data_IF_998509628000
#
_entry.id   IF_998509628000
#
_cell.length_a   1.000
_cell.length_b   1.000
_cell.length_c   1.000
_cell.angle_alpha   90.00
_cell.angle_beta   90.00
_cell.angle_gamma   90.00
#
_symmetry.space_group_name_H-M   'P 1'
#
loop_
_entity.id
_entity.type
_entity.pdbx_description
1 polymer ?
#
# COMPACT_ATOMS: atom_id res chain seq x y z
N UNK A 1 20.44 15.03 6.23
CA UNK A 1 19.00 15.43 6.16
C UNK A 1 18.79 15.44 4.83
N UNK A 2 17.54 14.67 4.78
CA UNK A 2 16.89 14.55 3.55
C UNK A 2 15.92 15.40 3.06
N UNK A 3 16.56 16.05 1.96
CA UNK A 3 16.25 18.03 1.44
C UNK A 3 14.29 17.56 1.24
N UNK A 4 13.79 17.29 2.01
CA UNK A 4 12.00 17.41 1.91
C UNK A 4 11.85 18.26 1.09
N UNK A 5 12.10 19.46 0.94
CA UNK A 5 11.86 20.44 0.83
C UNK A 5 12.16 20.84 -0.95
N UNK A 6 13.17 19.81 -1.63
CA UNK A 6 13.65 20.16 -2.84
C UNK A 6 12.73 19.62 -3.90
N UNK A 7 11.83 18.55 -3.53
CA UNK A 7 10.67 17.54 -4.51
C UNK A 7 10.11 18.70 -4.69
N UNK A 8 9.45 18.75 -6.54
CA UNK A 8 8.58 19.29 -6.62
C UNK A 8 7.65 18.67 -6.57
N UNK A 9 5.95 19.80 -6.56
CA UNK A 9 4.64 18.89 -5.41
C UNK A 9 4.44 17.63 -7.17
N UNK A 10 4.66 17.68 -7.94
CA UNK A 10 4.70 16.70 -8.98
C UNK A 10 5.51 15.08 -8.95
N UNK A 11 6.87 15.74 -7.98
CA UNK A 11 8.14 14.57 -7.99
C UNK A 11 7.44 13.99 -6.53
N UNK A 12 6.80 14.46 -5.11
CA UNK A 12 6.51 13.88 -4.16
C UNK A 12 4.77 13.21 -4.96
N UNK A 13 3.83 13.66 -5.65
CA UNK A 13 3.31 12.97 -6.48
C UNK A 13 3.50 11.55 -6.48
N UNK A 14 4.21 11.80 -7.89
CA UNK A 14 4.89 10.69 -8.31
C UNK A 14 5.58 9.62 -7.67
N UNK A 15 6.25 9.70 -6.61
CA UNK A 15 6.50 8.49 -5.66
C UNK A 15 5.03 8.17 -5.09
N UNK A 16 4.04 9.14 -4.45
CA UNK A 16 2.96 8.55 -3.82
C UNK A 16 2.57 7.37 -4.80
N UNK A 17 2.15 8.00 -5.65
CA UNK A 17 1.15 6.63 -6.80
C UNK A 17 2.17 5.19 -6.90
N UNK A 18 3.66 5.78 -7.17
CA UNK A 18 4.40 4.74 -7.32
C UNK A 18 4.29 3.42 -6.03
N UNK A 19 4.88 4.09 -4.71
CA UNK A 19 4.11 2.96 -3.13
C UNK A 19 2.48 2.73 -3.47
N UNK A 20 1.38 3.37 -4.19
CA UNK A 20 0.29 2.74 -3.93
C UNK A 20 -0.27 2.11 -5.27
N UNK A 21 0.78 1.87 -6.04
CA UNK A 21 0.83 0.52 -7.45
C UNK A 21 1.53 -0.50 -6.25
N UNK A 22 2.63 -0.22 -5.81
CA UNK A 22 3.67 -1.47 -5.09
C UNK A 22 2.44 -1.68 -4.36
N UNK A 23 1.93 -1.26 -3.36
CA UNK A 23 0.89 -2.20 -1.96
C UNK A 23 -0.08 -2.57 -2.77
N UNK A 24 -0.68 -1.71 -3.66
CA UNK A 24 -1.78 -3.04 -4.38
C UNK A 24 -1.43 -4.15 -5.16
N UNK A 25 0.14 -4.06 -5.72
CA UNK A 25 0.52 -5.19 -6.18
C UNK A 25 0.79 -6.30 -5.12
N UNK A 26 1.13 -5.98 -4.08
CA UNK A 26 1.10 -6.93 -3.33
C UNK A 26 -0.06 -7.20 -2.41
N UNK A 27 -1.31 -6.39 -2.20
CA UNK A 27 -2.36 -6.87 -1.87
C UNK A 27 -3.23 -8.07 -3.38
N UNK A 28 -2.92 -7.84 -4.18
CA UNK A 28 -3.69 -8.17 -5.58
C UNK A 28 -3.24 -9.88 -5.54
N UNK A 29 -2.30 -10.14 -4.72
CA UNK A 29 -1.31 -11.32 -4.40
C UNK A 29 -1.78 -12.09 -3.25
N UNK A 30 -2.48 -11.43 -2.12
CA UNK A 30 -3.05 -12.04 -0.78
C UNK A 30 -4.27 -12.06 -1.03
N UNK A 31 -5.35 -11.02 -1.76
CA UNK A 31 -6.74 -11.21 -1.59
C UNK A 31 -6.96 -10.39 -2.70
N UNK A 32 -8.47 -10.98 -3.05
CA UNK A 32 -9.66 -10.30 -3.58
C UNK A 32 -10.50 -9.34 -3.05
N UNK A 33 -10.69 -8.03 -3.98
CA UNK A 33 -11.97 -6.81 -3.58
C UNK A 33 -12.91 -7.61 -4.38
N UNK A 34 -14.14 -8.19 -4.40
CA UNK A 34 -15.25 -8.83 -5.08
C UNK A 34 -16.45 -7.76 -4.99
N UNK A 35 -16.43 -6.94 -3.73
CA UNK A 35 -17.13 -5.97 -3.66
C UNK A 35 -16.70 -4.66 -3.27
N UNK A 36 -16.18 -3.57 -4.08
CA UNK A 36 -15.48 -2.57 -3.99
C UNK A 36 -16.30 -1.12 -3.06
N UNK A 37 -17.81 -1.46 -3.02
CA UNK A 37 -18.74 -0.63 -2.78
C UNK A 37 -18.78 -1.01 -1.61
N UNK A 38 -19.19 -2.12 -1.35
CA UNK A 38 -19.26 -2.70 0.37
C UNK A 38 -17.97 -2.25 1.21
N UNK A 39 -16.67 -2.57 0.38
CA UNK A 39 -15.55 -2.16 1.36
C UNK A 39 -15.61 -0.56 1.54
N UNK A 40 -16.00 0.04 0.43
CA UNK A 40 -16.04 1.71 0.97
C UNK A 40 -16.99 2.39 2.11
N UNK A 41 -18.03 1.39 2.09
CA UNK A 41 -19.36 1.63 2.78
C UNK A 41 -19.13 1.36 4.52
N UNK A 42 -18.15 0.23 4.14
CA UNK A 42 -17.53 -0.63 5.60
C UNK A 42 -17.06 0.37 5.88
N UNK A 43 -15.72 1.09 5.35
CA UNK A 43 -14.77 2.15 6.09
C UNK A 43 -15.35 3.34 6.47
N UNK A 44 -16.68 3.76 5.68
CA UNK A 44 -17.00 5.18 6.51
C UNK A 44 -18.01 4.73 6.93
N UNK A 45 -18.08 3.70 7.42
CA UNK A 45 -18.99 3.38 8.81
C UNK A 45 -18.47 3.28 9.93
N UNK A 46 -16.94 2.67 9.90
CA UNK A 46 -16.25 2.60 11.06
C UNK A 46 -15.29 3.50 10.98
N UNK A 47 -15.70 4.83 10.60
CA UNK A 47 -14.52 5.85 10.45
C UNK A 47 -13.19 5.99 10.25
N UNK A 48 -12.81 4.52 9.23
CA UNK A 48 -11.78 4.29 8.62
C UNK A 48 -11.05 5.31 7.55
N UNK A 49 -9.96 6.19 7.56
CA UNK A 49 -9.42 6.82 6.95
C UNK A 49 -8.62 6.65 5.98
N UNK A 50 -9.41 6.58 4.56
CA UNK A 50 -9.02 6.26 3.61
C UNK A 50 -8.93 7.48 2.26
N UNK A 51 -8.37 7.34 1.02
CA UNK A 51 -8.33 8.09 -0.24
C UNK A 51 -9.05 7.59 -1.30
N UNK A 52 -10.11 8.57 -1.82
CA UNK A 52 -11.29 7.93 -2.70
C UNK A 52 -10.76 7.63 -3.95
N UNK A 53 -9.55 8.25 -4.08
CA UNK A 53 -9.05 8.15 -5.40
C UNK A 53 -8.26 7.05 -5.78
N UNK A 54 -7.98 6.14 -4.65
CA UNK A 54 -6.62 4.88 -4.57
C UNK A 54 -7.59 3.80 -4.97
N UNK A 55 -6.49 2.90 -5.24
CA UNK A 55 -7.29 1.32 -5.54
C UNK A 55 -7.90 0.82 -4.23
N UNK A 56 -8.84 0.41 -4.82
CA UNK A 56 -9.71 -0.76 -3.81
C UNK A 56 -8.60 -1.68 -2.88
N UNK A 57 -7.81 -2.05 -3.26
CA UNK A 57 -6.69 -2.83 -2.53
C UNK A 57 -6.09 -2.20 -1.60
N UNK A 58 -5.92 -1.01 -2.02
CA UNK A 58 -5.38 0.12 -1.12
C UNK A 58 -6.60 0.00 0.63
N UNK A 59 -7.63 0.29 0.31
CA UNK A 59 -8.61 0.56 0.94
C UNK A 59 -8.67 -0.84 1.86
N UNK A 60 -8.79 -1.86 1.04
CA UNK A 60 -8.36 -3.28 1.58
C UNK A 60 -7.43 -3.23 2.86
N UNK A 61 -6.23 -3.06 2.45
CA UNK A 61 -5.17 -2.92 3.34
C UNK A 61 -5.72 -1.81 4.67
N UNK A 62 -6.14 -0.81 3.95
CA UNK A 62 -6.95 0.23 5.40
C UNK A 62 -7.40 -0.51 6.37
N UNK A 63 -8.04 -1.63 5.71
CA UNK A 63 -9.39 -2.00 6.82
C UNK A 63 -8.72 -2.66 7.81
N UNK A 64 -7.88 -4.29 7.19
CA UNK A 64 -6.62 -4.83 7.60
C UNK A 64 -5.89 -3.94 8.78
N UNK A 65 -4.91 -2.90 8.14
CA UNK A 65 -4.23 -2.27 9.04
C UNK A 65 -5.09 -1.88 10.48
N UNK A 66 -6.24 -1.45 10.04
CA UNK A 66 -7.02 -0.69 11.55
C UNK A 66 -7.75 -1.94 12.07
N UNK A 67 -8.23 -2.64 11.20
CA UNK A 67 -9.24 -3.73 12.30
C UNK A 67 -9.15 -5.35 12.11
N UNK A 68 -7.36 -5.35 12.00
CA UNK A 68 -7.23 -6.95 11.73
C UNK A 68 -7.57 -7.90 12.68
N UNK A 69 -7.68 -7.45 14.01
CA UNK A 69 -8.02 -8.01 15.20
C UNK A 69 -9.52 -8.22 15.55
N UNK A 70 -10.18 -7.47 14.82
CA UNK A 70 -11.77 -7.19 15.33
C UNK A 70 -12.70 -7.99 14.23
N UNK A 71 -11.88 -8.16 12.69
CA UNK A 71 -12.68 -8.49 11.61
C UNK A 71 -12.82 -9.99 11.93
N UNK A 72 -13.40 -10.62 12.28
CA UNK A 72 -13.93 -12.46 12.37
C UNK A 72 -14.13 -12.94 10.81
N UNK A 73 -14.60 -12.45 9.95
CA UNK A 73 -15.14 -12.70 8.20
C UNK A 73 -15.16 -11.48 7.62
N UNK A 74 -14.09 -11.39 6.73
CA UNK A 74 -13.28 -10.51 6.01
C UNK A 74 -14.98 -10.27 5.05
N UNK A 75 -15.08 -11.53 4.07
CA UNK A 75 -16.05 -11.26 3.70
C UNK A 75 -16.94 -10.29 3.49
N UNK A 76 -17.64 -10.17 4.30
CA UNK A 76 -18.72 -9.47 4.84
C UNK A 76 -18.23 -7.87 4.68
N UNK A 77 -17.21 -7.71 4.12
CA UNK A 77 -17.01 -6.02 3.99
C UNK A 77 -16.14 -6.52 2.39
N UNK A 78 -16.45 -7.34 1.54
CA UNK A 78 -16.70 -7.20 0.12
C UNK A 78 -15.08 -7.80 0.00
N UNK A 79 -14.32 -8.41 0.25
CA UNK A 79 -12.99 -8.63 0.14
C UNK A 79 -12.99 -10.18 1.14
N UNK A 80 -11.82 -11.32 0.60
CA UNK A 80 -11.43 -12.47 0.50
C UNK A 80 -10.46 -12.60 0.25
N UNK A 81 -9.64 -13.32 0.80
CA UNK A 81 -8.11 -13.89 1.38
C UNK A 81 -8.43 -15.13 -0.26
N UNK A 82 -7.10 -14.90 -0.90
CA UNK A 82 -7.30 -16.41 -1.60
C UNK A 82 -6.99 -17.74 -0.81
N UNK A 83 -7.14 -19.02 -1.46
CA UNK A 83 -6.62 -19.52 -0.54
C UNK A 83 -5.74 -19.93 0.31
N UNK A 84 -5.00 -19.54 -0.67
CA UNK A 84 -3.35 -20.26 0.13
C UNK A 84 -3.25 -18.86 1.66
N UNK A 85 -3.89 -18.12 1.65
CA UNK A 85 -3.81 -17.54 3.30
C UNK A 85 -5.23 -17.31 3.80
N UNK A 86 -6.10 -18.40 3.28
CA UNK A 86 -7.48 -18.52 4.46
C UNK A 86 -7.28 -18.96 6.07
N UNK A 87 -6.11 -19.97 6.01
CA UNK A 87 -6.13 -20.21 6.94
C UNK A 87 -4.81 -19.66 8.47
N UNK A 88 -4.54 -18.03 7.82
CA UNK A 88 -3.53 -17.55 8.46
C UNK A 88 -4.36 -16.18 9.17
N UNK A 89 -4.17 -16.21 10.44
CA UNK A 89 -4.41 -14.92 11.27
C UNK A 89 -4.59 -13.86 10.10
N UNK A 90 -5.30 -13.16 10.51
CA UNK A 90 -5.45 -11.50 9.88
C UNK A 90 -4.03 -10.72 10.59
N UNK A 91 -4.33 -10.67 11.63
CA UNK A 91 -2.69 -9.75 12.31
C UNK A 91 -1.61 -10.03 11.49
N UNK A 92 -1.62 -11.88 11.25
CA UNK A 92 -0.19 -12.13 10.34
C UNK A 92 0.14 -11.77 9.17
N UNK A 93 -0.91 -11.82 8.67
CA UNK A 93 -1.28 -11.52 6.96
C UNK A 93 -0.85 -10.25 7.18
N UNK A 94 -1.06 -9.16 7.70
CA UNK A 94 -0.92 -7.68 7.48
C UNK A 94 0.07 -7.63 8.17
N UNK A 95 0.74 -8.42 9.03
CA UNK A 95 2.62 -7.98 9.22
C UNK A 95 3.59 -8.30 7.75
N UNK A 96 2.47 -9.74 7.38
CA UNK A 96 3.49 -9.66 5.82
C UNK A 96 3.52 -9.53 4.88
N UNK A 97 2.33 -8.73 4.80
CA UNK A 97 1.63 -7.45 3.86
C UNK A 97 3.18 -6.51 3.89
N UNK A 98 2.87 -6.10 5.25
CA UNK A 98 4.05 -4.78 5.30
C UNK A 98 5.20 -4.98 5.30
N UNK A 99 5.81 -6.52 5.69
CA UNK A 99 7.36 -6.74 5.45
C UNK A 99 7.69 -6.60 3.92
N UNK A 100 6.33 -7.46 3.11
CA UNK A 100 6.42 -7.88 1.38
C UNK A 100 6.43 -6.19 0.82
N UNK A 101 5.57 -5.33 1.23
CA UNK A 101 5.43 -4.12 0.85
C UNK A 101 6.74 -3.40 1.10
N UNK A 102 7.69 -3.20 2.20
CA UNK A 102 8.88 -2.68 2.84
C UNK A 102 10.13 -3.14 1.72
N UNK A 103 10.05 -4.48 1.52
CA UNK A 103 11.29 -5.03 0.79
C UNK A 103 11.03 -4.56 -0.37
N UNK A 104 9.71 -4.55 -1.31
CA UNK A 104 9.61 -4.24 -2.75
C UNK A 104 10.14 -2.64 -3.22
N UNK A 105 9.25 -1.76 -1.61
CA UNK A 105 9.93 -0.20 -1.87
C UNK A 105 11.01 0.03 -1.71
N UNK A 106 11.90 -0.45 -1.40
CA UNK A 106 13.31 -0.93 -1.17
C UNK A 106 14.08 -1.22 -2.49
N UNK A 107 13.66 -2.35 -3.17
CA UNK A 107 14.29 -2.65 -4.57
C UNK A 107 13.68 -1.48 -5.28
N UNK A 108 12.24 -1.08 -5.54
CA UNK A 108 12.42 0.01 -5.91
C UNK A 108 12.81 1.20 -6.16
N UNK A 109 13.58 1.57 -4.78
CA UNK A 109 14.17 3.02 -4.26
C UNK A 109 15.87 2.72 -4.62
N UNK A 110 16.32 1.84 -4.69
CA UNK A 110 17.78 1.32 -4.93
C UNK A 110 17.42 1.32 -6.35
N UNK A 111 17.17 0.78 -7.07
CA UNK A 111 16.96 0.26 -8.65
C UNK A 111 16.42 1.80 -9.80
N UNK A 112 16.06 2.97 -8.63
CA UNK A 112 15.23 3.57 -9.59
C UNK A 112 15.34 5.27 -9.40
N UNK A 113 15.27 5.17 -8.02
CA UNK A 113 15.68 6.65 -7.27
C UNK A 113 17.37 7.01 -6.74
N UNK A 114 17.59 5.98 -6.20
CA UNK A 114 19.33 6.10 -5.77
C UNK A 114 20.08 6.05 -7.16
N UNK A 115 19.83 5.81 -8.08
CA UNK A 115 21.02 6.23 -9.06
C UNK A 115 20.31 7.42 -9.99
N UNK A 116 19.36 8.32 -9.86
CA UNK A 116 18.91 9.24 -10.43
C UNK A 116 19.52 10.47 -9.36
N UNK A 117 19.71 10.44 -8.06
CA UNK A 117 19.71 10.95 -7.14
C UNK A 117 21.56 11.00 -7.16
N UNK A 118 22.16 9.99 -7.46
CA UNK A 118 23.74 9.85 -7.92
C UNK A 118 24.09 10.84 -9.11
N UNK A 119 23.08 10.84 -10.31
CA UNK A 119 23.31 11.50 -11.80
C UNK A 119 23.21 12.83 -11.36
N UNK A 120 22.43 13.33 -10.43
CA UNK A 120 22.02 15.09 -10.22
C UNK A 120 22.75 15.44 -8.97
N UNK A 121 23.49 14.49 -8.58
CA UNK A 121 24.43 15.08 -7.92
C UNK A 121 26.09 15.33 -8.23
N UNK A 122 25.81 14.97 -9.55
CA UNK A 122 27.10 14.71 -10.40
C UNK A 122 27.27 16.25 -11.22
N UNK A 123 26.61 16.96 -11.04
CA UNK A 123 25.74 18.19 -12.07
C UNK A 123 25.84 19.37 -11.44
N UNK A 124 26.72 18.65 -9.39
CA UNK A 124 27.12 19.95 -9.09
C UNK A 124 28.19 20.35 -8.66
N UNK A 125 29.52 19.87 -10.21
CA UNK A 125 30.66 20.11 -9.63
C UNK A 125 31.18 20.43 -11.51
N UNK A 126 30.63 21.13 -11.59
CA UNK A 126 31.52 22.07 -12.98
C UNK A 126 31.72 23.28 -12.29
#
# INVERSE_FOLDING_TARGET
MVNWNAYGEEEKRAVWRRLEILLAQVMTAKLEVFDAQLLRQQLEARQIRFVVEQSPYCWAYQLIARGARLIQQLEAYGVALLPEFRDRPLPELRDAIDQEFFLLSEAHYERYIAPRFLAEGIDFRV
#
